data_IF_842258465213
#
_entry.id   IF_842258465213
#
_cell.length_a   1.000
_cell.length_b   1.000
_cell.length_c   1.000
_cell.angle_alpha   90.00
_cell.angle_beta   90.00
_cell.angle_gamma   90.00
#
_symmetry.space_group_name_H-M   'P 1'
#
loop_
_entity.id
_entity.type
_entity.pdbx_description
1 polymer ?
#
# COMPACT_ATOMS: atom_id res chain seq x y z
N UNK A 1 -5.20 -6.44 -15.97
CA UNK A 1 -5.98 -6.51 -16.89
C UNK A 1 -5.70 -8.24 -17.33
N UNK A 2 -4.86 -8.16 -18.00
CA UNK A 2 -4.70 -9.84 -18.77
C UNK A 2 -4.55 -10.59 -18.10
N UNK A 3 -4.13 -11.16 -17.18
CA UNK A 3 -4.11 -11.98 -16.33
C UNK A 3 -5.61 -12.91 -15.39
N UNK A 4 -6.40 -12.24 -15.18
CA UNK A 4 -7.68 -12.32 -15.21
C UNK A 4 -9.01 -12.62 -16.54
N UNK A 5 -8.25 -11.74 -17.58
CA UNK A 5 -9.02 -12.65 -18.48
C UNK A 5 -8.58 -13.80 -19.06
N UNK A 6 -7.33 -14.31 -19.23
CA UNK A 6 -6.40 -15.21 -18.81
C UNK A 6 -7.71 -16.32 -18.58
N UNK A 7 -7.30 -15.86 -17.02
CA UNK A 7 -8.05 -17.03 -15.99
C UNK A 7 -10.03 -17.31 -16.60
N UNK A 8 -10.42 -16.18 -16.44
CA UNK A 8 -11.67 -16.09 -16.99
C UNK A 8 -11.79 -17.43 -18.71
N UNK A 9 -10.92 -16.84 -19.46
CA UNK A 9 -10.95 -18.00 -21.04
C UNK A 9 -10.32 -19.48 -20.57
N UNK A 10 -9.89 -19.53 -19.51
CA UNK A 10 -9.03 -21.40 -19.14
C UNK A 10 -10.25 -21.60 -18.38
N UNK A 11 -10.80 -21.13 -17.58
CA UNK A 11 -12.14 -21.70 -16.69
C UNK A 11 -13.45 -21.57 -17.69
N UNK A 12 -13.82 -20.89 -18.68
CA UNK A 12 -14.49 -21.17 -20.14
C UNK A 12 -14.80 -22.38 -20.94
N UNK A 13 -12.89 -22.73 -21.28
CA UNK A 13 -12.94 -24.01 -21.80
C UNK A 13 -12.78 -25.25 -21.13
N UNK A 14 -13.04 -24.69 -19.46
CA UNK A 14 -13.24 -25.83 -18.90
C UNK A 14 -14.59 -26.74 -18.34
N UNK A 15 -15.59 -25.07 -18.54
CA UNK A 15 -17.06 -25.54 -18.61
C UNK A 15 -17.03 -25.85 -20.00
N UNK A 16 -17.08 -25.53 -21.38
CA UNK A 16 -17.73 -25.76 -22.71
C UNK A 16 -17.15 -27.33 -23.35
N UNK A 17 -16.41 -28.12 -22.06
CA UNK A 17 -16.12 -29.11 -22.22
C UNK A 17 -16.64 -30.00 -21.41
N UNK A 18 -17.06 -29.85 -20.24
CA UNK A 18 -17.18 -30.73 -19.42
C UNK A 18 -18.58 -30.44 -18.85
N UNK A 19 -19.30 -29.18 -19.76
CA UNK A 19 -21.37 -28.74 -18.74
C UNK A 19 -22.16 -30.02 -19.41
N UNK A 20 -21.66 -31.06 -20.27
CA UNK A 20 -22.55 -31.75 -21.30
C UNK A 20 -22.38 -33.56 -20.02
N UNK A 21 -21.56 -33.70 -19.33
CA UNK A 21 -21.03 -34.41 -18.54
C UNK A 21 -21.75 -34.14 -17.02
N UNK A 22 -22.59 -35.38 -16.81
CA UNK A 22 -23.02 -35.61 -15.23
C UNK A 22 -21.94 -35.51 -14.17
N UNK A 23 -21.55 -36.16 -14.28
CA UNK A 23 -19.77 -36.66 -13.32
C UNK A 23 -19.08 -35.12 -13.07
N UNK A 24 -19.41 -34.06 -14.18
CA UNK A 24 -18.41 -32.71 -13.80
C UNK A 24 -19.56 -31.58 -13.79
N UNK A 25 -20.93 -31.83 -13.82
CA UNK A 25 -21.98 -30.71 -13.72
C UNK A 25 -21.83 -29.70 -12.39
N UNK A 26 -21.72 -30.79 -11.05
CA UNK A 26 -21.75 -29.60 -10.20
C UNK A 26 -20.15 -28.58 -10.21
N UNK A 27 -18.94 -29.15 -10.77
CA UNK A 27 -17.80 -28.62 -10.70
C UNK A 27 -17.54 -27.32 -12.23
N UNK A 28 -18.33 -27.64 -13.20
CA UNK A 28 -18.76 -26.36 -14.18
C UNK A 28 -19.70 -25.79 -14.04
N UNK A 29 -20.47 -25.81 -13.35
CA UNK A 29 -21.37 -24.49 -12.49
C UNK A 29 -20.51 -23.84 -11.59
N UNK A 30 -19.87 -24.37 -10.75
CA UNK A 30 -18.81 -23.95 -9.61
C UNK A 30 -18.35 -22.48 -10.34
N UNK A 31 -18.00 -23.09 -11.69
CA UNK A 31 -16.73 -22.36 -12.77
C UNK A 31 -17.66 -21.39 -13.12
N UNK A 32 -19.01 -21.65 -13.99
CA UNK A 32 -19.86 -20.61 -14.33
C UNK A 32 -19.82 -19.12 -13.59
N UNK A 33 -20.30 -19.63 -12.12
CA UNK A 33 -20.38 -18.82 -11.03
C UNK A 33 -19.16 -18.02 -10.82
N UNK A 34 -18.28 -18.19 -10.86
CA UNK A 34 -16.91 -17.48 -10.71
C UNK A 34 -16.27 -16.49 -12.11
N UNK A 35 -16.55 -17.12 -13.10
CA UNK A 35 -16.26 -16.30 -14.14
C UNK A 35 -17.21 -15.05 -14.12
N UNK A 36 -18.69 -15.51 -13.44
CA UNK A 36 -20.06 -13.88 -13.11
C UNK A 36 -19.43 -13.22 -12.47
N UNK A 37 -18.80 -14.06 -11.20
CA UNK A 37 -17.57 -13.12 -10.75
C UNK A 37 -16.66 -12.15 -10.88
N UNK A 38 -16.11 -12.49 -11.95
CA UNK A 38 -14.55 -11.62 -12.47
C UNK A 38 -15.58 -10.84 -13.49
N UNK A 39 -16.67 -11.25 -13.96
CA UNK A 39 -16.93 -10.05 -15.20
C UNK A 39 -17.53 -9.07 -14.40
N UNK A 40 -18.15 -9.49 -13.78
CA UNK A 40 -18.86 -8.30 -12.43
C UNK A 40 -17.61 -7.21 -11.94
N UNK A 41 -16.35 -7.91 -11.73
CA UNK A 41 -15.23 -7.46 -11.10
C UNK A 41 -15.04 -6.75 -11.90
N UNK A 42 -14.94 -6.81 -13.73
CA UNK A 42 -14.10 -6.15 -14.95
C UNK A 42 -15.13 -5.28 -15.31
N UNK A 43 -16.53 -5.36 -14.96
CA UNK A 43 -17.29 -4.18 -15.25
C UNK A 43 -17.66 -3.09 -14.54
N UNK A 44 -17.43 -3.63 -12.73
CA UNK A 44 -17.74 -2.46 -12.00
C UNK A 44 -16.09 -1.81 -11.69
N UNK A 45 -15.20 -2.05 -12.39
CA UNK A 45 -13.85 -0.82 -12.24
C UNK A 45 -14.26 0.44 -12.51
N UNK A 46 -13.79 1.29 -12.37
CA UNK A 46 -14.63 2.52 -12.96
C UNK A 46 -12.91 2.47 -13.96
N UNK A 47 -13.31 3.21 -14.99
CA UNK A 47 -12.44 3.49 -16.06
C UNK A 47 -11.74 4.72 -15.95
N UNK A 48 -10.54 4.72 -14.21
CA UNK A 48 -9.97 5.80 -13.68
C UNK A 48 -9.21 4.71 -14.28
N UNK A 49 -7.91 5.19 -14.83
CA UNK A 49 -6.59 4.11 -15.12
C UNK A 49 -5.29 5.26 -14.61
N UNK A 50 -5.76 5.59 -13.26
CA UNK A 50 -4.76 5.99 -12.25
C UNK A 50 -4.68 5.19 -11.07
N UNK A 51 -4.31 4.16 -11.50
CA UNK A 51 -3.68 3.84 -10.23
C UNK A 51 -2.51 4.56 -10.17
N UNK A 52 -2.39 5.42 -9.49
CA UNK A 52 -0.93 6.00 -8.63
C UNK A 52 -0.39 4.83 -7.96
N UNK A 53 0.41 4.50 -8.82
CA UNK A 53 1.58 3.53 -8.19
C UNK A 53 2.37 4.30 -7.57
N UNK A 54 2.60 5.09 -6.71
CA UNK A 54 3.32 5.29 -5.91
C UNK A 54 4.63 4.51 -5.75
N UNK A 55 5.36 4.32 -6.70
CA UNK A 55 6.65 3.32 -6.00
C UNK A 55 7.36 4.31 -5.80
N UNK A 56 8.13 4.28 -4.71
CA UNK A 56 9.28 4.43 -3.82
C UNK A 56 10.33 4.05 -4.71
N UNK A 57 11.34 4.63 -5.22
CA UNK A 57 12.33 4.45 -6.01
C UNK A 57 13.24 3.10 -4.73
N UNK A 58 13.45 2.11 -5.85
CA UNK A 58 14.52 1.25 -4.59
C UNK A 58 15.26 1.97 -3.91
N UNK A 59 15.35 2.50 -2.84
CA UNK A 59 16.38 3.07 -2.41
C UNK A 59 17.18 2.27 -1.53
N UNK A 60 18.57 1.98 -2.45
CA UNK A 60 19.60 0.91 -1.64
C UNK A 60 20.57 2.00 -0.95
N UNK A 61 19.92 2.26 0.20
CA UNK A 61 20.91 3.39 1.19
C UNK A 61 21.11 1.35 2.16
N UNK A 62 22.54 1.70 3.04
CA UNK A 62 22.79 1.36 3.68
C UNK A 62 21.67 0.98 5.09
N UNK A 63 21.42 -0.19 5.01
CA UNK A 63 20.15 -0.41 6.45
C UNK A 63 21.27 0.51 7.39
N UNK A 64 20.47 1.22 8.13
CA UNK A 64 20.21 2.31 9.13
C UNK A 64 20.69 1.52 10.06
N UNK A 65 21.95 2.13 11.53
CA UNK A 65 21.98 1.40 12.20
C UNK A 65 21.10 1.58 13.61
N UNK A 66 21.65 0.94 14.45
CA UNK A 66 20.68 0.87 15.89
C UNK A 66 19.84 2.02 16.15
N UNK A 67 20.70 2.65 16.07
CA UNK A 67 20.67 4.20 16.27
C UNK A 67 20.29 4.91 15.00
N UNK A 68 19.30 5.80 15.18
CA UNK A 68 18.76 6.59 13.76
C UNK A 68 19.41 7.60 13.66
N UNK A 69 18.66 8.44 15.16
CA UNK A 69 18.97 9.92 15.45
C UNK A 69 19.21 9.68 17.35
N UNK A 70 20.54 10.91 17.34
CA UNK A 70 20.66 11.13 18.84
C UNK A 70 20.85 12.57 18.49
N UNK A 71 19.92 13.52 19.76
CA UNK A 71 20.42 14.70 19.80
C UNK A 71 20.60 15.20 20.87
N UNK A 72 21.48 15.88 21.29
CA UNK A 72 21.67 16.73 22.13
C UNK A 72 21.57 18.45 22.38
N UNK A 73 20.59 18.42 22.92
CA UNK A 73 20.15 20.20 22.89
C UNK A 73 19.68 20.77 21.61
N UNK A 74 18.77 20.17 20.78
CA UNK A 74 18.47 20.44 19.85
C UNK A 74 17.29 21.63 19.83
N UNK A 75 17.77 22.81 19.19
CA UNK A 75 16.33 23.61 19.22
C UNK A 75 16.09 23.80 17.68
N UNK A 76 14.74 24.11 17.90
CA UNK A 76 14.08 23.96 16.80
C UNK A 76 12.74 25.34 16.40
N UNK A 77 13.34 26.13 15.35
CA UNK A 77 12.31 27.25 14.91
C UNK A 77 13.01 27.67 13.32
N UNK A 78 11.95 28.90 12.68
CA UNK A 78 12.19 29.62 11.47
C UNK A 78 12.82 30.33 12.27
N UNK A 79 12.67 31.60 12.44
CA UNK A 79 12.77 33.36 12.91
C UNK A 79 12.79 32.99 14.23
N UNK A 80 12.27 32.99 14.97
CA UNK A 80 12.03 32.58 16.43
C UNK A 80 12.37 31.17 17.27
N UNK A 81 13.14 30.95 17.97
CA UNK A 81 13.30 29.42 18.53
C UNK A 81 12.04 29.37 19.26
N UNK A 82 11.04 28.16 18.57
CA UNK A 82 9.89 27.76 19.43
C UNK A 82 10.30 26.44 20.32
N UNK A 83 11.18 26.22 20.37
CA UNK A 83 11.51 24.74 21.35
C UNK A 83 13.06 24.57 21.39
N UNK A 84 13.45 24.57 22.77
CA UNK A 84 14.92 24.45 22.86
C UNK A 84 14.91 22.78 23.51
N UNK A 85 16.34 22.41 23.93
CA UNK A 85 16.89 21.58 25.15
C UNK A 85 16.03 20.18 24.14
N UNK A 86 15.89 19.82 23.49
CA UNK A 86 15.25 18.45 22.69
C UNK A 86 16.22 17.70 23.33
N UNK A 87 16.33 16.37 23.72
CA UNK A 87 17.37 15.08 23.87
C UNK A 87 16.47 14.11 23.37
N UNK A 88 16.82 13.69 22.23
CA UNK A 88 15.53 12.61 21.52
C UNK A 88 16.89 11.39 20.91
N UNK A 89 16.54 9.98 21.48
CA UNK A 89 17.15 9.15 21.07
C UNK A 89 16.63 8.47 20.18
N UNK A 90 16.41 8.20 18.95
CA UNK A 90 15.32 7.25 17.81
C UNK A 90 16.10 6.12 17.19
N UNK A 91 15.91 5.06 18.03
CA UNK A 91 16.42 3.63 17.50
C UNK A 91 15.42 3.10 15.69
N UNK A 92 16.03 2.36 15.36
CA UNK A 92 15.28 1.73 14.18
C UNK A 92 14.23 0.89 14.55
N UNK A 93 13.14 1.23 13.77
CA UNK A 93 11.64 0.87 14.05
C UNK A 93 10.82 1.68 15.21
N UNK A 94 11.48 2.43 15.63
CA UNK A 94 10.89 3.54 16.82
C UNK A 94 9.85 4.17 15.63
N UNK A 95 8.95 5.10 16.45
CA UNK A 95 7.82 5.78 15.90
C UNK A 95 7.28 6.79 16.46
N UNK A 96 7.77 8.19 15.76
CA UNK A 96 7.72 8.99 16.72
C UNK A 96 6.59 9.96 16.47
N UNK A 97 5.49 10.51 17.16
CA UNK A 97 3.94 11.55 16.47
C UNK A 97 4.51 12.72 17.13
N UNK A 98 4.50 13.82 16.51
CA UNK A 98 4.42 15.09 16.99
C UNK A 98 3.11 15.74 16.99
N UNK A 99 2.43 16.05 18.07
CA UNK A 99 1.08 16.46 18.25
C UNK A 99 1.21 17.24 19.47
N UNK A 100 0.24 18.52 18.76
CA UNK A 100 0.58 20.00 19.20
C UNK A 100 -0.42 20.97 18.45
N UNK A 101 -0.47 21.87 19.04
CA UNK A 101 -1.48 22.99 18.32
C UNK A 101 -0.69 23.43 16.99
N UNK A 102 -1.65 23.88 16.08
CA UNK A 102 -0.65 24.19 14.68
C UNK A 102 -0.34 25.77 15.29
N UNK A 103 1.13 25.79 15.01
CA UNK A 103 2.26 26.96 15.05
C UNK A 103 2.84 26.83 16.27
N UNK A 104 2.43 26.02 16.79
CA UNK A 104 3.81 25.24 18.10
C UNK A 104 4.91 24.71 17.85
N UNK A 105 5.86 24.72 16.66
CA UNK A 105 7.00 24.22 16.02
C UNK A 105 6.42 22.75 15.13
N UNK A 106 5.81 22.19 15.42
CA UNK A 106 5.17 20.99 14.86
C UNK A 106 5.80 21.00 13.52
N UNK A 107 5.81 22.02 12.58
CA UNK A 107 6.19 21.95 11.06
C UNK A 107 7.47 21.72 11.05
N UNK A 108 8.01 22.68 11.82
CA UNK A 108 9.41 22.90 11.51
C UNK A 108 10.24 21.73 12.18
N UNK A 109 9.90 21.23 13.38
CA UNK A 109 10.27 19.53 13.88
C UNK A 109 10.32 18.93 13.12
N UNK A 110 9.08 18.84 11.93
CA UNK A 110 9.29 17.17 10.69
C UNK A 110 10.10 17.68 9.93
N UNK A 111 10.83 19.26 9.64
CA UNK A 111 11.62 19.64 8.51
C UNK A 111 13.17 19.19 8.70
N UNK A 112 14.04 19.01 9.46
CA UNK A 112 15.00 18.60 9.89
C UNK A 112 15.62 17.84 9.22
#
# INVERSE_FOLDING_TARGET
MKKLEQQKQHMQKFVDRFRAKATKAAQAQSRIKQIQKIDAVLENIPVTDEARTFSLPKLNYPKSGKEVLVTENLAVGYDVLLIQNIHLRLNRADKIGIVGRMGLGNQPCLKV
#
